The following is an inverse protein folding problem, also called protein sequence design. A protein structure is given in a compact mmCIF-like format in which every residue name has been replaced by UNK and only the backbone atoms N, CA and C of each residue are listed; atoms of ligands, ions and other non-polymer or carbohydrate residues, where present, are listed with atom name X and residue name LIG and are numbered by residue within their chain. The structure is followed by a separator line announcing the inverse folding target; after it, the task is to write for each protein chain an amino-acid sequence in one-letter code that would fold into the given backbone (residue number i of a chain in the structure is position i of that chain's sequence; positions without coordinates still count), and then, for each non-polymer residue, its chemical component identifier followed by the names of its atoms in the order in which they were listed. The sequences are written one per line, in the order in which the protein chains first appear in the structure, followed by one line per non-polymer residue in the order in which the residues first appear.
data_IF_861660631101
#
_entry.id   IF_861660631101
#
_cell.length_a   1.000
_cell.length_b   1.000
_cell.length_c   1.000
_cell.angle_alpha   90.00
_cell.angle_beta   90.00
_cell.angle_gamma   90.00
#
_symmetry.space_group_name_H-M   'P 1'
#
loop_
_entity.id
_entity.type
_entity.pdbx_description
1 polymer ?
#
# COMPACT_ATOMS: atom_id res chain seq x y z
N UNK A 1 -17.14 31.15 -16.16
CA UNK A 1 -15.61 31.80 -15.39
C UNK A 1 -15.33 30.22 -15.37
N UNK A 2 -13.90 29.62 -15.49
CA UNK A 2 -13.79 28.65 -16.45
C UNK A 2 -13.18 27.69 -15.42
N UNK A 3 -13.84 26.53 -15.07
CA UNK A 3 -13.22 25.12 -14.11
C UNK A 3 -11.67 24.92 -14.40
N UNK A 4 -10.98 25.14 -15.30
CA UNK A 4 -9.89 24.68 -15.83
C UNK A 4 -8.62 25.08 -14.81
N UNK A 5 -8.58 26.08 -13.54
CA UNK A 5 -7.56 27.06 -12.70
C UNK A 5 -7.35 26.54 -11.64
N UNK A 6 -7.81 25.42 -11.21
CA UNK A 6 -7.67 24.91 -9.15
C UNK A 6 -6.91 23.89 -9.37
N UNK A 7 -6.96 23.53 -10.44
CA UNK A 7 -5.61 21.86 -10.15
C UNK A 7 -4.39 22.05 -10.34
N UNK A 8 -3.51 21.90 -9.56
CA UNK A 8 -2.22 21.74 -9.58
C UNK A 8 -2.03 20.61 -8.06
N UNK A 9 -1.74 19.51 -8.60
CA UNK A 9 -1.02 18.52 -7.03
C UNK A 9 0.19 19.45 -6.84
N UNK A 10 0.59 19.51 -5.35
CA UNK A 10 1.22 20.05 -4.96
C UNK A 10 2.57 19.03 -4.58
N UNK A 11 2.94 18.92 -5.69
CA UNK A 11 4.44 17.94 -5.64
C UNK A 11 5.25 18.50 -4.49
N UNK A 12 5.66 17.76 -3.52
CA UNK A 12 6.54 17.93 -2.97
C UNK A 12 7.71 18.43 -3.16
N UNK A 13 8.00 19.71 -3.05
CA UNK A 13 9.45 20.23 -3.66
C UNK A 13 10.50 19.85 -2.35
N UNK A 14 11.10 19.07 -2.40
CA UNK A 14 12.28 18.88 -2.00
C UNK A 14 13.93 19.56 -2.49
N UNK A 15 14.12 20.73 -1.81
CA UNK A 15 14.81 21.70 -2.23
C UNK A 15 16.53 20.44 -1.65
N UNK A 16 17.53 20.72 -3.00
CA UNK A 16 18.25 19.70 -2.94
C UNK A 16 19.38 20.40 -1.27
N UNK A 17 20.31 19.71 -1.00
CA UNK A 17 21.07 19.93 0.01
C UNK A 17 22.05 19.96 -0.74
N UNK A 18 23.26 21.47 -0.18
CA UNK A 18 24.14 22.27 -0.79
C UNK A 18 25.35 21.23 -0.82
N UNK A 19 26.03 20.91 -1.90
CA UNK A 19 27.10 19.49 -1.54
C UNK A 19 28.39 20.21 -1.37
N UNK A 20 28.81 20.53 -0.17
CA UNK A 20 30.24 20.02 0.38
C UNK A 20 30.71 19.59 0.28
N UNK A 21 32.13 19.33 -0.52
CA UNK A 21 33.00 18.36 -0.96
C UNK A 21 34.06 18.00 0.01
N UNK A 22 34.26 16.63 0.59
CA UNK A 22 34.66 16.11 1.79
C UNK A 22 35.28 14.57 0.62
N UNK A 23 36.54 14.25 0.31
CA UNK A 23 36.77 12.82 -0.19
C UNK A 23 37.20 12.19 1.06
N UNK A 24 35.73 11.08 1.24
CA UNK A 24 36.86 9.82 1.85
C UNK A 24 36.51 8.61 1.19
N UNK A 25 37.52 7.79 0.74
CA UNK A 25 37.79 6.41 -0.19
C UNK A 25 37.22 5.50 0.75
N UNK A 26 35.96 5.23 0.53
CA UNK A 26 35.51 4.04 1.01
C UNK A 26 35.25 3.09 0.05
N UNK A 27 34.70 1.46 0.21
CA UNK A 27 34.61 0.75 -0.86
C UNK A 27 32.82 1.25 -0.65
N UNK A 28 32.50 1.12 -1.58
CA UNK A 28 31.06 1.42 -1.91
C UNK A 28 30.13 0.20 -2.89
N UNK A 29 29.91 -0.49 -1.77
CA UNK A 29 28.92 -1.39 -2.07
C UNK A 29 27.98 -1.03 -3.21
N UNK A 30 27.99 -1.25 -4.56
CA UNK A 30 27.70 -0.89 -5.17
C UNK A 30 26.10 -1.68 -6.05
N UNK A 31 24.89 -1.16 -5.35
CA UNK A 31 23.79 -2.05 -6.12
C UNK A 31 23.71 -2.53 -8.31
N UNK A 32 24.94 -2.71 -8.28
CA UNK A 32 25.03 -2.97 -9.89
C UNK A 32 24.84 -4.37 -9.97
N UNK A 33 25.06 -5.47 -9.20
CA UNK A 33 24.20 -7.35 -8.86
C UNK A 33 23.17 -6.98 -8.79
N UNK A 34 22.28 -6.24 -8.83
CA UNK A 34 20.69 -6.13 -8.92
C UNK A 34 20.13 -6.88 -9.98
N UNK A 35 20.18 -7.22 -11.04
CA UNK A 35 19.76 -7.84 -12.37
C UNK A 35 18.96 -9.10 -11.59
N UNK A 36 18.03 -8.90 -11.71
CA UNK A 36 16.42 -10.23 -11.56
C UNK A 36 15.46 -10.38 -12.53
N UNK A 37 15.11 -11.40 -13.46
CA UNK A 37 14.79 -11.15 -14.52
C UNK A 37 13.21 -11.90 -13.49
N UNK A 38 12.05 -11.92 -14.24
CA UNK A 38 11.05 -12.21 -13.38
C UNK A 38 10.86 -13.78 -13.98
N UNK A 39 10.06 -14.52 -12.89
CA UNK A 39 10.54 -16.42 -13.05
C UNK A 39 9.44 -16.52 -14.42
N UNK A 40 9.81 -17.83 -15.55
CA UNK A 40 9.27 -17.28 -16.82
C UNK A 40 7.91 -18.25 -16.86
N UNK A 41 6.73 -17.41 -17.38
CA UNK A 41 5.29 -18.46 -17.40
C UNK A 41 5.09 -19.55 -17.85
N UNK A 42 5.90 -20.07 -18.56
CA UNK A 42 6.19 -21.22 -19.27
C UNK A 42 6.57 -22.39 -18.58
N UNK A 43 6.96 -22.26 -17.78
CA UNK A 43 7.63 -23.48 -16.32
C UNK A 43 6.39 -24.28 -15.91
N UNK A 44 6.11 -25.10 -15.89
CA UNK A 44 5.35 -26.20 -15.61
C UNK A 44 3.32 -25.83 -15.78
N UNK A 45 2.74 -26.21 -16.52
CA UNK A 45 1.03 -26.71 -16.20
C UNK A 45 0.85 -27.53 -16.10
N UNK A 46 0.04 -28.22 -14.40
CA UNK A 46 -0.87 -29.37 -14.42
C UNK A 46 -0.73 -29.21 -13.19
N UNK A 47 -0.80 -28.09 -12.15
CA UNK A 47 -1.21 -29.18 -10.80
C UNK A 47 -2.02 -27.76 -10.18
N UNK A 48 -2.39 -26.93 -10.85
CA UNK A 48 -3.39 -25.02 -9.99
C UNK A 48 -4.17 -25.94 -9.28
N UNK A 49 -5.69 -26.21 -9.66
CA UNK A 49 -6.63 -25.99 -9.52
C UNK A 49 -6.53 -26.65 -7.88
N UNK A 50 -5.92 -27.84 -7.48
CA UNK A 50 -6.11 -28.48 -6.14
C UNK A 50 -5.26 -27.72 -5.07
N UNK A 51 -4.23 -27.12 -5.48
CA UNK A 51 -3.41 -26.73 -4.54
C UNK A 51 -4.43 -24.93 -4.38
N UNK A 52 -4.63 -24.57 -4.86
CA UNK A 52 -5.33 -23.10 -4.61
C UNK A 52 -6.57 -23.52 -3.62
N UNK A 53 -7.26 -24.51 -3.54
CA UNK A 53 -8.21 -25.25 -3.32
C UNK A 53 -8.34 -25.36 -1.58
N UNK A 54 -7.16 -25.65 -1.36
CA UNK A 54 -6.23 -26.06 -0.29
C UNK A 54 -5.70 -24.78 0.59
N UNK A 55 -5.03 -24.02 -0.49
CA UNK A 55 -4.41 -22.75 0.52
C UNK A 55 -5.47 -21.62 1.10
N UNK A 56 -6.56 -21.66 0.43
CA UNK A 56 -7.75 -20.99 0.47
C UNK A 56 -8.69 -21.37 1.99
N UNK A 57 -8.93 -22.48 2.03
CA UNK A 57 -9.71 -23.16 2.98
C UNK A 57 -8.61 -22.94 4.34
N UNK A 58 -7.04 -22.92 4.14
CA UNK A 58 -6.40 -23.23 5.67
C UNK A 58 -5.91 -21.42 5.71
N UNK A 59 -6.06 -20.84 4.74
CA UNK A 59 -6.29 -19.14 5.10
C UNK A 59 -7.59 -18.68 6.00
N UNK A 60 -8.41 -19.07 5.36
CA UNK A 60 -9.96 -18.87 5.94
C UNK A 60 -10.29 -19.51 7.43
N UNK A 61 -9.66 -20.58 8.17
CA UNK A 61 -9.18 -20.95 9.01
C UNK A 61 -8.70 -20.33 9.87
N UNK A 62 -7.00 -19.83 9.42
CA UNK A 62 -5.99 -19.19 10.42
C UNK A 62 -6.44 -18.05 10.53
N UNK A 63 -8.11 -17.45 9.18
CA UNK A 63 -8.19 -16.24 9.57
C UNK A 63 -9.49 -16.24 10.45
N UNK A 64 -10.22 -17.04 10.45
CA UNK A 64 -11.05 -17.22 11.76
C UNK A 64 -10.28 -17.42 12.90
N UNK A 65 -8.91 -17.78 13.47
CA UNK A 65 -8.42 -18.09 14.78
C UNK A 65 -7.59 -17.11 14.67
N UNK A 66 -6.96 -15.87 14.12
CA UNK A 66 -6.48 -15.25 13.77
C UNK A 66 -7.13 -14.22 14.83
N UNK A 67 -8.01 -13.89 13.88
CA UNK A 67 -9.92 -13.18 14.46
C UNK A 67 -10.39 -13.07 15.48
N UNK A 68 -10.43 -13.98 15.55
CA UNK A 68 -10.93 -15.08 17.09
C UNK A 68 -10.05 -14.58 18.09
N UNK A 69 -8.76 -14.67 17.92
CA UNK A 69 -7.52 -14.64 19.12
C UNK A 69 -7.85 -13.10 19.14
N UNK A 70 -7.38 -12.09 18.12
CA UNK A 70 -7.08 -10.84 18.39
C UNK A 70 -8.78 -9.99 18.75
N UNK A 71 -9.68 -10.61 18.21
CA UNK A 71 -10.90 -9.96 19.20
C UNK A 71 -11.12 -9.73 20.40
N UNK A 72 -10.56 -11.06 20.93
CA UNK A 72 -10.63 -11.02 22.33
C UNK A 72 -8.82 -10.29 23.05
N UNK A 73 -8.04 -10.02 22.11
CA UNK A 73 -7.01 -8.72 22.63
C UNK A 73 -7.39 -7.31 22.55
N UNK A 74 -7.98 -7.15 21.26
CA UNK A 74 -8.36 -5.63 21.70
C UNK A 74 -9.35 -5.10 22.62
N UNK A 75 -10.29 -5.93 22.99
CA UNK A 75 -10.77 -6.00 24.01
C UNK A 75 -9.96 -5.39 25.80
N UNK A 76 -8.84 -5.62 25.48
CA UNK A 76 -7.74 -5.45 26.71
C UNK A 76 -6.53 -4.66 25.97
N UNK A 77 -6.53 -4.24 25.33
CA UNK A 77 -5.28 -3.15 24.64
C UNK A 77 -5.85 -2.43 23.87
N UNK A 78 -6.28 -0.97 24.19
CA UNK A 78 -6.46 0.35 23.37
C UNK A 78 -5.94 1.29 24.22
N UNK A 79 -4.52 1.37 24.66
CA UNK A 79 -3.73 2.14 25.01
C UNK A 79 -2.57 1.88 24.31
N UNK A 80 -1.70 3.26 23.33
CA UNK A 80 -0.62 3.22 22.96
C UNK A 80 0.49 3.19 24.44
N UNK A 81 1.60 2.23 24.22
CA UNK A 81 2.84 2.50 24.70
C UNK A 81 3.63 3.52 23.94
N UNK A 82 3.32 4.92 24.66
CA UNK A 82 4.72 5.80 24.08
C UNK A 82 5.84 5.44 24.68
N UNK A 83 6.78 5.14 22.75
CA UNK A 83 8.19 5.92 23.22
C UNK A 83 8.73 5.27 21.57
N UNK A 84 8.94 6.92 21.19
CA UNK A 84 9.85 7.37 20.50
C UNK A 84 10.20 6.29 19.00
N UNK A 85 8.88 5.15 18.37
CA UNK A 85 9.34 4.87 16.89
C UNK A 85 8.43 5.34 15.82
N UNK A 86 8.21 6.65 15.31
CA UNK A 86 7.20 7.45 14.53
C UNK A 86 7.68 5.99 13.23
N UNK A 87 6.94 5.89 12.62
CA UNK A 87 6.55 5.10 11.49
C UNK A 87 7.05 6.26 10.09
N UNK A 88 8.11 5.85 9.13
CA UNK A 88 8.81 6.78 8.65
C UNK A 88 7.48 7.21 7.89
N UNK A 89 7.78 8.76 7.13
CA UNK A 89 6.98 9.45 6.13
C UNK A 89 7.95 9.59 4.75
N UNK A 90 7.19 9.06 3.76
CA UNK A 90 8.15 9.88 2.18
C UNK A 90 7.08 10.12 1.53
N UNK A 91 7.25 11.71 0.77
CA UNK A 91 6.67 12.37 0.02
C UNK A 91 6.32 11.54 -1.21
N UNK A 92 5.83 10.96 -2.31
CA UNK A 92 5.89 11.25 -3.93
C UNK A 92 6.43 12.35 -4.58
N UNK A 93 7.26 11.90 -5.50
CA UNK A 93 7.90 12.92 -6.21
C UNK A 93 7.05 13.41 -7.66
N UNK A 94 6.20 12.56 -7.55
CA UNK A 94 5.60 12.46 -9.09
C UNK A 94 4.24 12.18 -9.02
N UNK A 95 3.15 11.96 -10.09
CA UNK A 95 2.10 12.05 -10.23
C UNK A 95 1.92 10.35 -9.77
N UNK A 96 2.42 9.60 -9.84
CA UNK A 96 1.67 8.25 -10.26
C UNK A 96 2.94 7.53 -9.47
N UNK A 97 3.90 7.48 -8.64
CA UNK A 97 4.61 7.25 -7.64
C UNK A 97 4.28 6.63 -6.17
N UNK A 98 2.67 7.45 -5.56
CA UNK A 98 2.97 7.00 -4.64
C UNK A 98 3.00 6.03 -4.03
N UNK A 99 2.47 4.60 -4.81
CA UNK A 99 2.86 2.94 -4.20
C UNK A 99 4.16 2.94 -3.84
N UNK A 100 5.19 3.66 -4.43
CA UNK A 100 6.69 3.13 -4.86
C UNK A 100 7.12 4.50 -2.99
N UNK A 101 6.99 5.24 -2.78
CA UNK A 101 6.58 6.01 -1.61
C UNK A 101 6.50 5.35 -0.64
N UNK A 102 5.34 4.00 -0.59
CA UNK A 102 4.61 3.46 0.27
C UNK A 102 5.75 2.81 0.34
N UNK A 103 6.51 1.73 -0.42
CA UNK A 103 7.26 0.53 -0.32
C UNK A 103 8.59 1.37 0.08
N UNK A 104 9.06 2.71 -0.07
CA UNK A 104 10.01 3.18 0.29
C UNK A 104 9.90 3.26 2.03
N UNK A 105 8.28 4.14 2.52
CA UNK A 105 8.04 3.99 3.84
C UNK A 105 8.33 2.44 4.67
N UNK A 106 7.74 1.41 4.00
CA UNK A 106 7.82 -0.09 4.59
C UNK A 106 9.00 -0.53 4.65
N UNK A 107 9.98 -0.04 3.46
CA UNK A 107 11.35 -0.47 3.83
C UNK A 107 12.54 0.04 4.75
N UNK A 108 11.80 1.57 5.38
CA UNK A 108 12.50 2.37 6.44
C UNK A 108 12.11 1.76 7.55
N UNK A 109 10.49 1.24 8.30
CA UNK A 109 9.85 0.92 8.90
C UNK A 109 10.50 -0.59 9.21
N UNK A 110 11.00 -1.17 8.47
CA UNK A 110 11.89 -2.53 8.37
C UNK A 110 13.06 -1.92 9.13
N UNK A 111 14.07 -1.55 8.36
CA UNK A 111 15.31 -1.27 8.42
C UNK A 111 15.66 -0.41 10.21
N UNK A 112 14.39 0.07 10.53
CA UNK A 112 14.27 0.80 11.89
C UNK A 112 14.31 -0.44 12.77
N UNK A 113 13.02 -1.17 13.14
CA UNK A 113 12.44 -1.87 13.43
C UNK A 113 13.78 -3.43 13.64
N UNK A 114 13.89 -3.85 12.60
CA UNK A 114 14.47 -5.24 12.48
C UNK A 114 16.70 -4.93 12.26
N UNK A 115 17.12 -3.83 12.51
CA UNK A 115 18.42 -3.41 12.56
C UNK A 115 19.13 -4.09 11.58
N UNK A 116 18.39 -4.09 10.30
CA UNK A 116 18.71 -4.30 9.27
C UNK A 116 19.63 -3.26 8.52
N UNK A 117 21.21 -3.30 8.00
CA UNK A 117 21.74 -2.08 7.49
C UNK A 117 20.59 -1.70 5.93
N UNK A 118 20.57 -0.28 6.34
CA UNK A 118 19.71 0.29 5.26
C UNK A 118 20.70 0.97 4.24
N UNK A 119 20.63 0.28 2.94
CA UNK A 119 20.86 0.70 1.71
C UNK A 119 20.58 2.20 1.64
N UNK A 120 21.28 3.21 0.97
CA UNK A 120 20.40 4.58 0.76
C UNK A 120 19.21 4.63 -0.08
N UNK A 121 18.04 4.99 0.33
CA UNK A 121 16.91 5.09 0.02
C UNK A 121 17.13 5.78 -1.80
N UNK A 122 17.69 6.38 -2.08
CA UNK A 122 17.86 6.70 -3.20
C UNK A 122 17.94 5.98 -4.62
N UNK A 123 18.89 4.59 -3.90
CA UNK A 123 19.63 3.84 -4.54
C UNK A 123 18.43 2.67 -4.91
N UNK A 124 17.59 2.32 -3.43
CA UNK A 124 16.40 0.84 -3.38
C UNK A 124 15.48 1.78 -4.59
N UNK A 125 15.37 3.20 -4.36
CA UNK A 125 14.10 3.90 -5.25
C UNK A 125 14.86 3.83 -6.63
N UNK A 126 15.86 3.80 -6.98
CA UNK A 126 16.28 3.54 -8.56
C UNK A 126 16.15 2.47 -9.06
N UNK A 127 16.47 1.22 -7.83
CA UNK A 127 15.86 -0.13 -8.30
C UNK A 127 15.00 -0.49 -8.89
N UNK A 128 13.86 0.17 -7.63
CA UNK A 128 12.25 -0.12 -7.64
C UNK A 128 11.53 0.78 -8.74
N UNK A 129 12.01 1.67 -9.45
CA UNK A 129 11.68 2.88 -10.89
C UNK A 129 12.01 2.03 -11.96
N UNK A 130 13.30 1.18 -12.07
CA UNK A 130 14.07 0.52 -13.10
C UNK A 130 13.25 -1.01 -13.01
N UNK A 131 12.92 -1.11 -11.97
CA UNK A 131 12.43 -2.65 -12.06
C UNK A 131 10.69 -3.07 -12.43
N UNK A 132 10.56 -1.77 -11.85
CA UNK A 132 8.54 -1.46 -11.94
C UNK A 132 8.87 -1.20 -13.63
N UNK A 133 9.80 -0.88 -14.28
CA UNK A 133 9.83 -0.15 -16.04
C UNK A 133 8.21 0.32 -16.22
N UNK A 134 7.90 1.18 -15.12
CA UNK A 134 6.51 1.72 -15.91
C UNK A 134 6.01 2.79 -15.10
N UNK A 135 5.11 4.00 -15.76
CA UNK A 135 4.67 4.59 -14.60
C UNK A 135 3.17 4.72 -14.18
N UNK A 136 2.66 3.15 -14.63
CA UNK A 136 1.50 2.93 -14.34
C UNK A 136 1.27 2.06 -13.73
N UNK A 137 1.68 2.28 -11.82
CA UNK A 137 1.78 1.39 -11.04
C UNK A 137 0.41 0.77 -10.46
N UNK A 138 0.63 -0.45 -10.46
CA UNK A 138 -0.95 -1.77 -9.72
C UNK A 138 0.03 -2.46 -8.60
N UNK A 139 -1.30 -2.82 -8.05
CA UNK A 139 -1.29 -3.35 -6.94
C UNK A 139 0.00 -4.72 -6.82
N UNK A 140 -0.28 -5.17 -7.94
CA UNK A 140 0.50 -6.86 -8.26
C UNK A 140 2.11 -5.74 -8.55
N UNK A 141 2.29 -4.73 -8.99
CA UNK A 141 3.71 -3.95 -9.01
C UNK A 141 4.31 -4.24 -7.88
N UNK A 142 3.75 -4.13 -7.06
CA UNK A 142 3.94 -3.40 -5.76
C UNK A 142 4.18 -4.93 -5.08
N UNK A 143 3.67 -5.74 -5.00
CA UNK A 143 3.90 -7.06 -4.35
C UNK A 143 5.09 -7.46 -4.47
N UNK A 144 5.32 -7.42 -6.54
CA UNK A 144 6.70 -8.05 -6.69
C UNK A 144 7.64 -7.13 -6.18
N UNK A 145 7.54 -5.69 -6.25
CA UNK A 145 9.17 -4.73 -5.40
C UNK A 145 9.14 -5.20 -4.20
N UNK A 146 7.89 -5.52 -2.90
CA UNK A 146 8.21 -5.68 -2.19
C UNK A 146 8.71 -7.32 -1.90
N UNK A 147 8.57 -8.21 -2.49
CA UNK A 147 8.96 -9.70 -2.83
C UNK A 147 10.08 -9.37 -3.30
N UNK A 148 10.74 -8.58 -3.97
CA UNK A 148 12.00 -8.36 -4.71
C UNK A 148 13.54 -7.58 -3.68
N UNK A 149 12.56 -7.11 -2.78
CA UNK A 149 13.39 -6.15 -1.36
C UNK A 149 13.48 -6.91 -0.57
N UNK A 150 12.40 -7.73 -0.44
CA UNK A 150 12.69 -8.68 1.16
C UNK A 150 13.57 -9.85 1.04
N UNK A 151 13.44 -10.47 -0.52
CA UNK A 151 14.50 -11.85 -1.03
C UNK A 151 15.84 -10.74 -0.96
N UNK A 152 16.10 -9.82 -2.03
CA UNK A 152 17.31 -9.25 -1.91
C UNK A 152 18.22 -8.23 -1.06
N UNK A 153 17.14 -8.29 0.03
CA UNK A 153 17.60 -7.81 0.85
C UNK A 153 17.43 -8.30 2.51
N UNK A 154 17.04 -9.73 2.40
CA UNK A 154 16.48 -10.52 3.47
C UNK A 154 15.66 -9.71 4.82
N UNK A 155 14.76 -8.95 4.07
CA UNK A 155 14.04 -7.93 5.08
C UNK A 155 13.54 -9.40 5.70
N UNK A 156 13.28 -9.17 7.21
CA UNK A 156 11.99 -9.98 7.87
C UNK A 156 10.88 -9.73 7.94
N UNK A 157 10.40 -9.80 7.18
CA UNK A 157 8.71 -9.68 6.58
C UNK A 157 7.95 -10.72 5.88
N UNK A 158 6.61 -10.90 6.31
CA UNK A 158 5.78 -11.58 5.06
C UNK A 158 4.95 -10.66 4.65
N UNK A 159 4.24 -11.08 3.28
CA UNK A 159 3.61 -10.26 2.15
C UNK A 159 1.83 -11.23 2.49
N UNK A 160 1.10 -10.66 2.76
CA UNK A 160 -0.44 -11.19 1.92
C UNK A 160 -0.52 -10.13 1.13
N UNK A 161 -1.21 -10.46 0.16
CA UNK A 161 -1.94 -9.67 -0.86
C UNK A 161 -3.46 -9.96 -0.91
N UNK A 162 -4.27 -9.20 -0.50
CA UNK A 162 -5.39 -9.25 -0.85
C UNK A 162 -6.27 -8.38 -2.18
N UNK A 163 -7.17 -8.65 -2.60
CA UNK A 163 -8.15 -8.23 -3.53
C UNK A 163 -9.07 -8.83 -3.87
N UNK A 164 -9.90 -8.28 -4.35
CA UNK A 164 -11.33 -9.07 -4.81
C UNK A 164 -11.23 -9.27 -6.25
N UNK A 165 -10.31 -9.39 -7.13
CA UNK A 165 -10.05 -9.73 -8.56
C UNK A 165 -8.21 -10.25 -8.30
N UNK A 166 -7.83 -11.06 -8.77
CA UNK A 166 -6.91 -11.64 -9.35
C UNK A 166 -6.43 -11.70 -11.18
N UNK A 167 -7.73 -10.62 -11.35
CA UNK A 167 -7.52 -10.84 -12.43
C UNK A 167 -7.26 -9.05 -13.41
N UNK A 168 -6.98 -9.01 -14.64
CA UNK A 168 -7.19 -7.22 -14.71
C UNK A 168 -8.88 -7.47 -15.00
N UNK A 169 -9.55 -6.64 -14.07
CA UNK A 169 -10.96 -6.10 -14.36
C UNK A 169 -10.92 -5.43 -15.67
N UNK A 170 -11.49 -5.99 -17.16
CA UNK A 170 -11.98 -5.32 -17.96
C UNK A 170 -12.66 -4.27 -17.99
N UNK A 171 -13.62 -4.28 -17.19
CA UNK A 171 -14.79 -2.87 -16.95
C UNK A 171 -13.97 -1.52 -15.98
N UNK A 172 -12.68 -2.01 -15.91
CA UNK A 172 -11.78 -1.10 -15.44
C UNK A 172 -11.49 0.53 -16.69
N UNK A 173 -11.40 -0.45 -17.91
CA UNK A 173 -11.48 0.22 -19.31
C UNK A 173 -12.08 1.53 -19.27
N UNK A 174 -13.33 1.33 -19.07
CA UNK A 174 -14.22 2.82 -18.90
C UNK A 174 -14.04 4.00 -18.18
N UNK A 175 -13.06 3.61 -17.52
CA UNK A 175 -12.91 4.66 -16.64
C UNK A 175 -11.37 5.76 -17.09
N UNK A 176 -11.60 7.04 -17.41
CA UNK A 176 -10.77 8.05 -17.97
C UNK A 176 -9.04 7.90 -17.35
N UNK A 177 -9.20 7.37 -15.62
CA UNK A 177 -7.78 7.11 -14.95
C UNK A 177 -7.21 5.90 -16.34
N UNK A 178 -7.77 4.62 -16.26
CA UNK A 178 -7.22 3.75 -17.03
C UNK A 178 -7.13 4.08 -18.75
N UNK A 179 -7.72 4.16 -18.90
CA UNK A 179 -8.04 4.36 -20.65
C UNK A 179 -7.13 4.31 -20.90
N UNK A 180 -5.95 5.61 -20.99
CA UNK A 180 -4.92 5.97 -21.73
C UNK A 180 -3.65 4.36 -21.90
N UNK A 181 -4.01 3.69 -20.94
CA UNK A 181 -2.44 2.74 -20.99
C UNK A 181 -3.37 0.87 -20.71
N UNK A 182 -4.74 1.10 -20.41
CA UNK A 182 -5.29 0.23 -20.65
C UNK A 182 -4.45 -0.99 -20.97
N UNK A 183 -4.68 -0.91 -22.59
CA UNK A 183 -4.40 -1.93 -23.40
C UNK A 183 -3.10 -3.03 -22.77
N UNK A 184 -1.59 -1.62 -22.72
CA UNK A 184 -0.74 -2.04 -22.47
C UNK A 184 0.15 -2.82 -21.28
N UNK A 185 -1.31 -1.81 -19.95
CA UNK A 185 -0.96 -2.27 -18.71
C UNK A 185 -1.76 -3.67 -18.47
N UNK A 186 -2.68 -4.19 -19.29
CA UNK A 186 -3.32 -5.48 -18.85
C UNK A 186 -2.38 -6.44 -19.31
N UNK A 187 -1.73 -6.46 -20.46
CA UNK A 187 -0.85 -7.49 -20.77
C UNK A 187 0.19 -7.53 -19.70
N UNK A 188 1.03 -6.72 -19.12
CA UNK A 188 1.50 -6.28 -18.17
C UNK A 188 1.52 -7.04 -17.01
N UNK A 189 0.53 -6.62 -16.61
CA UNK A 189 -0.35 -6.91 -15.30
C UNK A 189 -1.08 -8.53 -15.21
N UNK A 190 -1.22 -8.76 -16.21
CA UNK A 190 -1.73 -10.27 -16.25
C UNK A 190 -0.45 -11.48 -16.40
N UNK A 191 0.62 -11.05 -17.04
CA UNK A 191 2.05 -11.41 -16.58
C UNK A 191 2.61 -11.72 -15.34
N UNK A 192 2.51 -10.51 -14.60
CA UNK A 192 3.10 -10.05 -13.11
C UNK A 192 1.89 -11.09 -12.40
N UNK A 193 0.51 -11.02 -12.21
CA UNK A 193 -0.21 -11.85 -11.56
C UNK A 193 0.17 -13.59 -12.14
N UNK A 194 0.26 -13.70 -13.03
CA UNK A 194 0.76 -15.37 -13.18
C UNK A 194 2.28 -15.49 -12.67
N UNK A 195 3.09 -14.52 -12.40
CA UNK A 195 4.55 -14.59 -11.99
C UNK A 195 4.21 -14.66 -10.18
N UNK A 196 3.57 -13.50 -9.71
CA UNK A 196 2.70 -14.02 -8.28
C UNK A 196 2.31 -15.64 -8.02
N UNK A 197 1.80 -15.49 -8.85
CA UNK A 197 0.90 -17.13 -8.42
C UNK A 197 2.40 -18.30 -8.45
N UNK A 198 3.04 -17.98 -8.93
CA UNK A 198 4.32 -19.17 -8.99
C UNK A 198 5.48 -18.42 -7.44
N UNK A 199 5.06 -17.29 -7.07
CA UNK A 199 6.20 -17.10 -5.92
C UNK A 199 5.12 -17.52 -4.68
N UNK A 200 5.95 -17.86 -3.91
CA UNK A 200 5.33 -18.41 -2.38
C UNK A 200 5.38 -17.30 -1.64
N UNK A 201 4.15 -16.30 -2.20
CA UNK A 201 3.58 -15.19 -1.60
C UNK A 201 2.40 -15.55 -1.14
N UNK A 202 1.74 -15.39 -0.32
CA UNK A 202 0.37 -15.73 0.12
C UNK A 202 -0.75 -14.78 -0.47
N UNK A 203 -1.36 -15.02 -1.32
CA UNK A 203 -2.84 -14.23 -2.34
C UNK A 203 -4.20 -14.53 -1.72
N UNK A 204 -4.96 -13.65 -1.14
CA UNK A 204 -6.44 -14.13 -0.52
C UNK A 204 -7.14 -13.31 -1.73
N UNK A 205 -7.85 -13.61 -2.81
CA UNK A 205 -9.01 -13.63 -3.43
C UNK A 205 -10.11 -13.66 -2.68
N UNK A 206 -11.44 -12.26 -2.36
CA UNK A 206 -12.23 -12.27 -1.93
C UNK A 206 -12.27 -11.01 -0.65
N UNK A 207 -13.54 -10.97 -0.41
CA UNK A 207 -14.34 -10.04 0.40
C UNK A 207 -13.63 -9.96 1.96
N UNK A 208 -12.91 -8.50 2.33
CA UNK A 208 -12.36 -7.88 3.38
C UNK A 208 -13.46 -7.03 3.63
N UNK A 209 -13.03 -6.75 5.20
CA UNK A 209 -14.33 -5.49 5.93
C UNK A 209 -13.13 -4.75 7.05
N UNK A 210 -13.90 -3.64 7.48
CA UNK A 210 -13.12 -2.74 8.36
C UNK A 210 -12.50 -3.65 8.86
N UNK A 211 -13.40 -4.39 9.82
CA UNK A 211 -13.01 -5.63 11.12
C UNK A 211 -11.56 -6.01 10.70
N UNK A 212 -11.63 -6.62 9.56
CA UNK A 212 -10.56 -7.35 9.14
C UNK A 212 -9.20 -6.54 9.51
N UNK A 213 -9.23 -5.41 8.77
CA UNK A 213 -7.75 -4.63 8.72
C UNK A 213 -7.82 -3.78 10.30
N UNK A 214 -8.92 -3.88 10.94
CA UNK A 214 -8.21 -3.50 11.77
C UNK A 214 -7.81 -4.77 13.10
N UNK A 215 -8.14 -6.07 12.77
CA UNK A 215 -7.67 -7.20 13.62
C UNK A 215 -6.23 -7.49 13.34
N UNK A 216 -5.87 -7.60 11.76
CA UNK A 216 -4.67 -7.09 11.33
C UNK A 216 -3.58 -5.66 11.79
N UNK A 217 -4.10 -4.79 12.23
CA UNK A 217 -3.33 -3.47 12.15
C UNK A 217 -3.18 -3.56 13.47
N UNK A 218 -4.09 -4.16 14.25
CA UNK A 218 -3.63 -4.16 15.98
C UNK A 218 -2.77 -4.63 16.65
N UNK A 219 -1.76 -5.00 15.52
CA UNK A 219 -0.44 -5.80 15.71
C UNK A 219 0.42 -4.54 15.42
N UNK A 220 1.41 -4.13 16.20
CA UNK A 220 2.53 -3.27 15.92
C UNK A 220 3.58 -3.74 14.96
N UNK A 221 3.87 -5.19 14.97
CA UNK A 221 4.33 -5.68 13.63
C UNK A 221 3.40 -5.78 12.35
N UNK A 222 1.98 -4.99 11.90
CA UNK A 222 1.73 -5.41 10.77
C UNK A 222 1.53 -3.71 10.44
N UNK A 223 1.75 -3.62 8.89
CA UNK A 223 1.26 -2.12 8.21
C UNK A 223 0.31 -3.04 6.98
N UNK A 224 0.24 -2.00 6.51
CA UNK A 224 -0.79 -2.40 5.22
C UNK A 224 -0.43 -0.57 4.18
N UNK A 225 -0.06 -1.53 2.99
CA UNK A 225 -0.09 -1.14 1.61
C UNK A 225 -1.86 -0.41 1.12
N UNK A 226 -2.42 0.14 1.12
CA UNK A 226 -4.20 0.13 0.56
C UNK A 226 -4.19 1.04 -0.19
N UNK A 227 -5.36 0.55 -1.46
CA UNK A 227 -5.46 1.47 -2.61
C UNK A 227 -7.09 2.40 -2.66
N UNK A 228 -6.83 3.48 -2.51
CA UNK A 228 -7.72 3.96 -2.38
C UNK A 228 -8.49 5.07 -3.55
N UNK A 229 -9.41 5.23 -3.52
CA UNK A 229 -9.69 6.31 -4.63
C UNK A 229 -9.74 7.66 -3.84
N UNK A 230 -8.62 8.31 -4.32
CA UNK A 230 -8.30 9.89 -3.52
C UNK A 230 -9.35 10.93 -4.00
N UNK A 231 -10.11 10.88 -4.95
CA UNK A 231 -11.32 11.20 -5.12
C UNK A 231 -12.20 11.49 -3.76
N UNK A 232 -12.34 10.30 -3.24
CA UNK A 232 -13.18 10.09 -1.98
C UNK A 232 -12.45 10.73 -0.58
N UNK A 233 -11.22 10.89 -0.95
CA UNK A 233 -10.09 11.04 1.05
C UNK A 233 -10.59 12.42 0.72
N UNK A 234 -9.98 13.49 -0.63
CA UNK A 234 -9.92 15.14 -0.46
C UNK A 234 -11.10 15.55 -0.38
N UNK A 235 -12.34 15.20 -1.13
CA UNK A 235 -14.01 16.16 -0.97
C UNK A 235 -14.61 15.78 -0.50
N UNK A 236 -14.30 16.63 0.66
CA UNK A 236 -15.26 15.79 1.92
C UNK A 236 -16.89 17.09 2.00
N UNK A 237 -16.36 18.49 0.89
CA UNK A 237 -17.11 19.53 1.46
C UNK A 237 -18.29 19.89 0.34
N UNK A 238 -18.31 18.50 -0.48
CA UNK A 238 -19.31 18.31 -1.57
C UNK A 238 -20.77 18.18 -1.36
N UNK A 239 -21.80 18.24 -1.43
CA UNK A 239 -22.91 17.05 -1.03
C UNK A 239 -23.33 16.40 -2.68
N UNK A 240 -23.44 15.20 -2.64
CA UNK A 240 -23.79 14.45 -3.44
C UNK A 240 -22.76 13.18 -3.77
N UNK A 241 -23.36 12.19 -3.39
CA UNK A 241 -22.72 10.71 -4.19
C UNK A 241 -22.44 10.26 -5.13
N UNK A 242 -23.69 11.03 -6.17
CA UNK A 242 -23.98 10.61 -7.52
C UNK A 242 -23.30 10.98 -8.23
N UNK A 243 -21.99 12.13 -8.43
CA UNK A 243 -21.37 12.48 -9.52
C UNK A 243 -19.71 12.03 -9.05
N UNK A 244 -19.28 11.17 -7.98
CA UNK A 244 -17.98 11.21 -7.13
C UNK A 244 -17.56 9.64 -7.67
N UNK A 245 -18.37 8.69 -8.04
CA UNK A 245 -17.83 7.38 -8.66
C UNK A 245 -17.31 7.59 -10.07
N UNK A 246 -17.65 8.63 -10.84
CA UNK A 246 -17.28 8.85 -11.85
C UNK A 246 -15.68 9.73 -12.24
N UNK A 247 -15.07 9.95 -11.01
CA UNK A 247 -13.92 10.53 -10.67
C UNK A 247 -12.82 9.69 -10.04
N UNK A 248 -12.81 8.43 -10.53
CA UNK A 248 -12.09 7.55 -9.75
C UNK A 248 -10.06 8.31 -10.04
N UNK A 249 -9.83 7.89 -9.41
CA UNK A 249 -8.12 8.11 -9.06
C UNK A 249 -8.01 7.57 -7.94
N UNK A 250 -6.48 6.61 -8.81
CA UNK A 250 -6.03 5.74 -7.71
C UNK A 250 -4.82 6.52 -6.79
N UNK A 251 -5.12 5.72 -5.91
CA UNK A 251 -3.96 6.43 -4.53
C UNK A 251 -3.58 5.53 -3.62
N UNK A 252 -2.35 4.95 -3.25
CA UNK A 252 -1.61 4.23 -2.39
C UNK A 252 -1.29 4.94 -1.05
N UNK A 253 -1.51 4.80 0.20
CA UNK A 253 -1.40 5.04 1.47
C UNK A 253 -1.07 3.52 2.07
N UNK A 254 -0.12 3.92 3.35
CA UNK A 254 0.36 3.18 4.34
C UNK A 254 -0.59 3.45 5.70
N UNK A 255 -1.04 2.27 6.10
CA UNK A 255 -1.70 1.99 7.54
C UNK A 255 -0.64 1.86 8.62
N UNK A 256 -0.47 2.23 9.24
CA UNK A 256 0.78 1.91 10.56
C UNK A 256 -0.19 1.29 11.77
N UNK A 257 -1.83 1.33 11.84
CA UNK A 257 -2.84 0.92 13.12
C UNK A 257 -3.79 1.64 13.18
N UNK A 258 -4.07 1.55 14.48
CA UNK A 258 -5.40 1.98 14.90
C UNK A 258 -5.13 2.68 16.04
N UNK A 259 -6.06 3.79 16.69
CA UNK A 259 -6.13 4.58 17.55
C UNK A 259 -7.43 5.02 18.21
N UNK A 260 -7.37 4.80 19.60
CA UNK A 260 -8.65 5.48 20.32
C UNK A 260 -8.22 6.63 21.24
N UNK A 261 -6.76 7.10 20.94
CA UNK A 261 -6.69 8.55 21.56
C UNK A 261 -7.59 9.86 21.03
N UNK A 262 -8.42 10.58 21.90
CA UNK A 262 -9.21 11.23 21.60
C UNK A 262 -8.76 12.63 20.87
N UNK A 263 -7.17 12.36 20.53
CA UNK A 263 -6.73 13.89 20.28
C UNK A 263 -6.56 13.40 18.85
N UNK A 264 -6.38 12.04 18.70
CA UNK A 264 -5.87 11.62 16.59
C UNK A 264 -7.58 11.62 16.49
N UNK A 265 -8.26 10.65 17.11
CA UNK A 265 -9.94 11.00 16.86
C UNK A 265 -10.41 12.25 16.40
N UNK A 266 -10.33 13.24 17.31
CA UNK A 266 -10.57 14.67 16.76
C UNK A 266 -9.85 15.23 15.76
N UNK A 267 -8.63 14.56 15.40
CA UNK A 267 -8.04 15.17 14.37
C UNK A 267 -7.78 14.77 12.72
N UNK A 268 -8.94 13.47 12.65
CA UNK A 268 -9.53 12.91 11.62
C UNK A 268 -9.85 14.08 10.99
N UNK A 269 -9.57 14.46 9.52
CA UNK A 269 -9.62 15.31 8.77
C UNK A 269 -11.09 15.67 8.36
N UNK A 270 -11.98 14.70 8.28
CA UNK A 270 -13.32 14.09 7.87
C UNK A 270 -14.34 15.09 8.81
N UNK A 271 -15.16 15.46 8.04
CA UNK A 271 -16.09 15.78 9.67
C UNK A 271 -16.98 14.79 10.17
N UNK A 272 -16.93 14.44 11.51
CA UNK A 272 -17.38 13.81 12.53
C UNK A 272 -19.14 13.73 12.28
N UNK A 273 -19.26 12.30 11.25
CA UNK A 273 -20.72 12.55 11.39
C UNK A 273 -21.19 11.75 12.49
N UNK A 274 -22.65 12.01 12.45
CA UNK A 274 -23.11 11.59 13.79
C UNK A 274 -23.26 9.62 13.79
N UNK A 275 -22.38 9.18 14.68
CA UNK A 275 -22.16 7.85 14.95
C UNK A 275 -20.44 7.06 14.54
N UNK A 276 -20.13 8.22 14.32
CA UNK A 276 -18.51 7.89 13.74
C UNK A 276 -17.79 6.98 14.97
N UNK A 277 -17.15 6.48 14.56
CA UNK A 277 -16.78 5.33 15.33
C UNK A 277 -15.54 5.89 17.04
N UNK A 278 -15.15 5.27 18.49
CA UNK A 278 -14.49 6.25 19.09
C UNK A 278 -12.71 5.97 18.88
N UNK A 279 -12.97 5.46 16.94
CA UNK A 279 -11.46 5.24 16.91
C UNK A 279 -11.05 5.55 15.49
N UNK A 280 -9.92 5.49 14.97
CA UNK A 280 -9.43 6.17 13.66
C UNK A 280 -8.03 5.22 13.39
N UNK A 281 -8.16 4.97 12.21
CA UNK A 281 -6.38 4.41 11.20
C UNK A 281 -5.13 5.53 11.55
N UNK A 282 -4.56 5.16 11.59
CA UNK A 282 -3.17 6.07 11.57
C UNK A 282 -2.36 5.51 10.25
N UNK A 283 -2.57 6.73 9.77
CA UNK A 283 -2.28 6.54 8.11
C UNK A 283 -0.93 7.58 7.65
N UNK A 284 -0.03 7.32 6.16
CA UNK A 284 1.03 8.14 6.31
C UNK A 284 0.42 8.16 4.95
N UNK A 285 0.17 9.22 4.15
CA UNK A 285 0.01 10.02 2.96
C UNK A 285 0.89 10.43 2.20
N UNK A 286 1.25 9.81 1.01
CA UNK A 286 2.63 9.82 0.21
C UNK A 286 2.25 11.38 -0.41
N UNK A 287 0.91 11.30 -0.95
CA UNK A 287 0.34 12.64 -1.55
C UNK A 287 0.58 14.45 -0.32
N UNK A 288 0.91 14.19 0.77
CA UNK A 288 0.91 15.31 1.79
C UNK A 288 2.09 15.49 2.14
N UNK A 289 2.47 16.12 2.98
CA UNK A 289 3.95 16.55 3.79
C UNK A 289 3.69 16.22 5.32
N UNK A 290 2.30 16.20 5.69
CA UNK A 290 2.26 15.97 6.88
C UNK A 290 2.46 14.60 7.33
N UNK A 291 3.08 13.56 7.94
CA UNK A 291 3.87 12.95 8.59
C UNK A 291 3.04 11.40 9.08
N UNK A 292 1.73 12.25 9.55
CA UNK A 292 1.05 11.11 10.07
C UNK A 292 -0.40 11.80 9.40
N UNK A 293 -1.59 10.95 8.92
CA UNK A 293 -2.93 11.61 8.83
C UNK A 293 -3.32 10.31 9.72
N UNK A 294 -5.11 11.17 10.28
CA UNK A 294 -5.52 9.94 10.98
C UNK A 294 -6.65 10.06 10.05
N UNK A 295 -7.47 8.73 9.54
CA UNK A 295 -8.56 8.74 8.63
C UNK A 295 -10.09 8.02 9.39
N UNK A 296 -11.24 8.29 9.33
CA UNK A 296 -12.35 7.89 9.93
C UNK A 296 -12.53 6.54 8.95
N UNK A 297 -12.67 5.86 9.95
CA UNK A 297 -13.02 4.08 9.48
C UNK A 297 -13.75 4.38 8.21
N UNK A 298 -14.77 5.21 8.49
CA UNK A 298 -15.98 5.16 7.11
C UNK A 298 -15.62 5.75 6.02
N UNK A 299 -14.69 6.80 6.44
CA UNK A 299 -14.10 7.55 4.99
C UNK A 299 -13.25 6.85 4.21
N UNK A 300 -12.14 5.58 5.13
CA UNK A 300 -11.47 4.93 4.08
C UNK A 300 -12.26 3.88 3.99
N UNK A 301 -12.94 3.13 4.24
CA UNK A 301 -14.22 2.11 3.58
C UNK A 301 -15.00 2.95 2.67
N UNK A 302 -15.21 3.84 2.58
CA UNK A 302 -15.80 4.25 1.21
C UNK A 302 -15.10 4.65 0.01
N UNK A 303 -13.73 5.28 0.58
CA UNK A 303 -12.51 5.43 -0.58
C UNK A 303 -12.22 4.04 -1.09
N UNK A 304 -12.12 3.12 -0.15
CA UNK A 304 -11.20 1.51 -0.80
C UNK A 304 -12.70 1.12 -1.45
N UNK A 305 -13.93 0.92 -0.75
CA UNK A 305 -14.97 0.37 -1.46
C UNK A 305 -15.28 0.58 -3.19
N UNK A 306 -14.66 2.28 -3.31
CA UNK A 306 -14.99 2.82 -4.77
C UNK A 306 -14.97 2.05 -5.64
N UNK A 307 -15.18 1.74 -6.95
CA UNK A 307 -15.00 1.18 -8.10
C UNK A 307 -13.95 1.70 -8.83
N UNK A 308 -13.06 0.92 -9.17
CA UNK A 308 -11.10 0.58 -9.79
C UNK A 308 -10.53 0.20 -8.31
N UNK A 309 -10.83 0.07 -7.38
CA UNK A 309 -9.73 -0.02 -6.54
C UNK A 309 -9.35 -1.69 -6.39
N UNK A 310 -10.55 -2.57 -6.68
CA UNK A 310 -10.81 -3.86 -6.50
C UNK A 310 -10.24 -4.12 -4.61
N UNK A 311 -10.53 -3.36 -4.02
CA UNK A 311 -10.26 -3.77 -2.16
C UNK A 311 -8.94 -3.90 -2.42
N UNK A 312 -7.96 -3.74 -3.21
CA UNK A 312 -6.65 -4.21 -3.27
C UNK A 312 -5.70 -3.31 -1.80
N UNK A 313 -5.58 -4.93 -0.92
CA UNK A 313 -4.29 -4.65 -0.12
C UNK A 313 -3.32 -5.38 0.10
N UNK A 314 -1.98 -4.60 0.78
CA UNK A 314 -0.71 -5.45 0.59
C UNK A 314 -0.54 -5.48 2.09
N UNK A 315 -0.90 -6.81 3.00
CA UNK A 315 -0.40 -6.34 4.61
C UNK A 315 1.20 -7.06 4.47
N UNK A 316 1.73 -6.37 5.38
CA UNK A 316 3.06 -6.95 6.00
C UNK A 316 3.36 -6.61 6.97
N UNK A 317 3.55 -7.91 7.48
CA UNK A 317 4.09 -8.26 9.14
C UNK A 317 5.62 -8.68 8.96
N UNK A 318 6.08 -8.14 10.17
CA UNK A 318 7.53 -8.77 10.83
C UNK A 318 7.10 -10.51 11.46
#
# INVERSE_FOLDING_TARGET
MSWKNWWRPSICRQDPPSASSTSLDGETRTLRSFDCELPDPDADSQLEEKAENAAVRDFDVKRAELLGIRRRRMLHRMEPQSTSDTFPHVCQGESWDCGIACIEMVYLWCCQSCRVDAFPLSAVRDWMVRFASTQSIWTVDLVILLQGLKDKLQLPINLLFCSDTLRVNTALAALDYYQSTFDKDRKRVQHRLQAVSKMNIPVHQGELRVDDLVAILSDDNAVAIVLVNNAMLMDQDVPGQLGRESCYTGHYLVLSGVSSNPQHVTACHDAWRENSPSWCFIAHNPASDEKVTFLNPVTLELAWDSIGTDHDIIFIVK
#
